data_IF_013059052251
#
_entry.id   IF_013059052251
#
_cell.length_a   1.000
_cell.length_b   1.000
_cell.length_c   1.000
_cell.angle_alpha   90.00
_cell.angle_beta   90.00
_cell.angle_gamma   90.00
#
_symmetry.space_group_name_H-M   'P 1'
#
loop_
_entity.id
_entity.type
_entity.pdbx_description
1 polymer ?
#
# COMPACT_ATOMS: atom_id res chain seq x y z
N UNK A 1 27.72 27.36 56.18
CA UNK A 1 26.70 27.87 55.60
C UNK A 1 26.82 27.58 53.76
N UNK A 2 28.15 26.74 53.50
CA UNK A 2 28.59 26.52 52.18
C UNK A 2 28.04 24.93 51.62
N UNK A 3 27.65 24.06 52.53
CA UNK A 3 26.89 22.35 52.02
C UNK A 3 25.40 22.55 51.36
N UNK A 4 24.89 23.70 52.08
CA UNK A 4 23.24 24.23 51.56
C UNK A 4 23.33 24.15 50.72
N UNK A 5 24.26 25.11 49.84
CA UNK A 5 24.22 25.96 48.38
C UNK A 5 24.59 25.05 47.28
N UNK A 6 25.36 23.65 47.43
CA UNK A 6 25.60 22.54 47.02
C UNK A 6 24.03 21.14 46.68
N UNK A 7 24.00 21.34 47.45
CA UNK A 7 22.42 20.02 47.36
C UNK A 7 21.03 20.84 47.01
N UNK A 8 21.33 22.11 46.73
CA UNK A 8 20.18 22.98 46.10
C UNK A 8 20.18 23.17 44.42
N UNK A 9 21.86 23.07 44.46
CA UNK A 9 22.08 23.40 42.92
C UNK A 9 22.18 22.11 42.10
N UNK A 10 22.57 20.97 42.68
CA UNK A 10 21.97 19.73 42.46
C UNK A 10 20.62 19.21 42.32
N UNK A 11 19.92 19.54 43.23
CA UNK A 11 18.66 19.30 42.60
C UNK A 11 17.91 20.03 41.55
N UNK A 12 18.24 21.23 41.76
CA UNK A 12 17.21 21.99 40.24
C UNK A 12 18.16 21.58 38.91
N UNK A 13 19.22 21.02 38.50
CA UNK A 13 19.85 20.51 37.73
C UNK A 13 19.27 19.39 37.10
N UNK A 14 18.84 18.46 38.45
CA UNK A 14 18.18 17.19 37.94
C UNK A 14 16.46 17.89 37.58
N UNK A 15 15.98 18.65 38.00
CA UNK A 15 14.66 19.09 37.83
C UNK A 15 14.51 19.35 36.08
N UNK A 16 15.99 20.22 35.68
CA UNK A 16 16.04 21.12 34.37
C UNK A 16 16.19 19.74 33.51
N UNK A 17 16.79 18.56 33.50
CA UNK A 17 16.86 17.50 32.89
C UNK A 17 15.69 16.63 32.69
N UNK A 18 15.14 16.67 33.41
CA UNK A 18 13.71 15.76 33.06
C UNK A 18 12.80 16.83 32.69
N UNK A 19 12.45 18.12 33.24
CA UNK A 19 11.86 18.90 32.43
C UNK A 19 11.93 19.51 30.88
N UNK A 20 13.34 18.97 30.68
CA UNK A 20 13.77 19.09 29.16
C UNK A 20 13.44 17.77 28.42
N UNK A 21 13.69 17.17 29.02
CA UNK A 21 13.71 15.40 28.56
C UNK A 21 11.87 15.24 27.91
N UNK A 22 10.83 15.27 28.84
CA UNK A 22 9.26 15.31 28.95
C UNK A 22 9.19 16.18 27.50
N UNK A 23 10.04 17.56 27.40
CA UNK A 23 9.49 18.96 26.30
C UNK A 23 10.05 18.09 24.96
N UNK A 24 11.26 17.22 25.10
CA UNK A 24 11.95 16.68 23.81
C UNK A 24 10.70 15.56 23.31
N UNK A 25 10.56 14.58 24.42
CA UNK A 25 9.33 13.13 24.06
C UNK A 25 8.37 13.72 23.05
N UNK A 26 7.67 14.84 24.22
CA UNK A 26 6.19 15.69 23.44
C UNK A 26 6.43 15.81 22.23
N UNK A 27 8.01 16.42 21.73
CA UNK A 27 7.44 17.10 20.05
C UNK A 27 8.09 16.19 19.31
N UNK A 28 8.76 14.83 19.89
CA UNK A 28 9.19 14.03 18.77
C UNK A 28 7.54 13.04 18.54
N UNK A 29 6.82 12.77 19.40
CA UNK A 29 5.62 12.26 19.27
C UNK A 29 4.57 13.11 18.84
N UNK A 30 4.70 14.59 18.72
CA UNK A 30 3.81 15.63 17.94
C UNK A 30 4.27 15.40 16.38
N UNK A 31 5.42 15.49 16.04
CA UNK A 31 5.91 15.49 14.75
C UNK A 31 5.57 14.33 13.87
N UNK A 32 5.50 12.84 14.82
CA UNK A 32 5.70 11.56 14.28
C UNK A 32 4.13 11.41 13.95
N UNK A 33 2.84 11.67 14.94
CA UNK A 33 1.01 11.95 14.38
C UNK A 33 1.22 12.97 13.72
N UNK A 34 1.57 14.10 13.34
CA UNK A 34 1.88 14.71 12.09
C UNK A 34 1.81 14.11 10.86
N UNK A 35 3.05 13.63 10.92
CA UNK A 35 3.29 12.92 9.65
C UNK A 35 2.68 11.93 9.16
N UNK A 36 2.02 11.12 10.13
CA UNK A 36 1.17 10.27 9.95
C UNK A 36 -0.35 10.47 9.32
N UNK A 37 -1.21 12.15 9.21
CA UNK A 37 -2.03 12.68 8.69
C UNK A 37 -2.42 12.12 7.07
N UNK A 38 -2.22 10.56 6.97
CA UNK A 38 -3.06 9.94 5.59
C UNK A 38 -4.55 10.45 5.61
N UNK A 39 -4.84 10.95 4.70
CA UNK A 39 -6.25 10.78 4.06
C UNK A 39 -6.35 8.98 4.25
N UNK A 40 -7.68 8.32 5.25
CA UNK A 40 -7.86 7.48 4.82
C UNK A 40 -9.50 7.19 3.50
N UNK A 41 -8.65 6.75 2.25
CA UNK A 41 -10.00 6.64 1.47
C UNK A 41 -10.96 5.33 1.79
N UNK A 42 -12.02 5.85 1.66
CA UNK A 42 -12.96 4.30 1.35
C UNK A 42 -12.64 3.70 0.69
N UNK A 43 -11.99 3.67 -0.44
CA UNK A 43 -11.55 2.93 -1.66
C UNK A 43 -10.99 1.88 -1.13
N UNK A 44 -11.25 0.83 -2.41
CA UNK A 44 -11.02 -0.54 -2.46
C UNK A 44 -9.95 -0.93 -2.99
N UNK A 45 -8.29 -1.47 -2.84
CA UNK A 45 -7.33 -2.05 -3.56
C UNK A 45 -7.12 -3.16 -3.81
N UNK A 46 -7.45 -3.31 -4.80
CA UNK A 46 -7.19 -4.80 -5.28
C UNK A 46 -5.84 -5.33 -5.89
N UNK A 47 -5.11 -6.47 -5.14
CA UNK A 47 -3.82 -6.13 -5.67
C UNK A 47 -3.65 -7.99 -6.44
N UNK A 48 -2.39 -8.05 -7.04
CA UNK A 48 -2.39 -9.03 -7.79
C UNK A 48 -0.79 -9.14 -7.60
N UNK A 49 -0.07 -10.45 -7.38
CA UNK A 49 1.09 -10.48 -7.46
C UNK A 49 1.28 -11.97 -8.33
N UNK A 50 1.96 -12.05 -9.40
CA UNK A 50 2.09 -13.00 -10.30
C UNK A 50 3.39 -13.77 -10.99
N UNK A 51 3.26 -14.69 -11.32
CA UNK A 51 4.42 -15.31 -11.67
C UNK A 51 4.07 -15.78 -13.72
N UNK A 52 4.60 -15.60 -14.40
CA UNK A 52 4.11 -16.14 -15.59
C UNK A 52 4.59 -17.23 -16.32
N UNK A 53 3.75 -18.55 -16.86
CA UNK A 53 5.04 -19.15 -17.29
C UNK A 53 6.13 -18.70 -18.07
N UNK A 54 6.80 -20.19 -18.09
CA UNK A 54 8.26 -19.91 -18.90
C UNK A 54 7.87 -19.86 -20.40
N UNK A 55 6.72 -20.43 -20.73
CA UNK A 55 6.31 -20.63 -22.64
C UNK A 55 5.55 -19.44 -23.08
N UNK A 56 5.62 -18.38 -21.75
CA UNK A 56 4.59 -17.30 -21.85
C UNK A 56 5.83 -15.99 -22.67
N UNK A 57 5.18 -15.54 -24.29
CA UNK A 57 5.95 -15.03 -24.57
C UNK A 57 5.82 -13.27 -24.44
N UNK A 58 6.91 -11.87 -24.78
CA UNK A 58 7.01 -11.10 -24.11
C UNK A 58 6.14 -10.14 -24.49
N UNK A 59 4.97 -10.79 -25.87
CA UNK A 59 4.00 -9.60 -26.81
C UNK A 59 2.95 -10.11 -25.81
N UNK A 60 3.13 -11.15 -25.21
CA UNK A 60 1.27 -12.20 -24.99
C UNK A 60 1.17 -11.27 -23.36
N UNK A 61 2.51 -10.75 -22.08
CA UNK A 61 2.56 -10.32 -21.12
C UNK A 61 2.08 -9.23 -21.03
N UNK A 62 2.73 -8.38 -22.27
CA UNK A 62 1.89 -7.18 -22.29
C UNK A 62 0.95 -6.79 -23.10
N UNK A 63 0.11 -7.73 -23.67
CA UNK A 63 -1.51 -7.75 -24.26
C UNK A 63 -1.75 -7.78 -23.00
N UNK A 64 -1.57 -9.21 -22.09
CA UNK A 64 -2.24 -8.92 -20.49
C UNK A 64 -2.61 -7.76 -19.70
N UNK A 65 -1.30 -7.55 -19.47
CA UNK A 65 -0.91 -6.01 -18.78
C UNK A 65 -2.51 -5.01 -19.63
N UNK A 66 -2.19 -5.13 -20.99
CA UNK A 66 -2.65 -3.99 -21.11
C UNK A 66 -4.33 -4.32 -21.35
N UNK A 67 -4.82 -5.52 -21.13
CA UNK A 67 -5.96 -6.04 -21.22
C UNK A 67 -6.70 -5.20 -19.90
N UNK A 68 -5.56 -4.96 -18.79
CA UNK A 68 -6.84 -4.49 -17.52
C UNK A 68 -6.92 -2.67 -17.99
N UNK A 69 -5.83 -2.40 -18.39
CA UNK A 69 -6.12 -0.69 -18.85
C UNK A 69 -7.47 -0.67 -19.63
N UNK A 70 -7.70 -1.68 -20.73
CA UNK A 70 -9.14 -1.75 -21.57
C UNK A 70 -10.10 -1.89 -20.73
N UNK A 71 -10.54 -3.11 -19.78
CA UNK A 71 -11.57 -3.47 -18.54
C UNK A 71 -11.65 -2.07 -17.72
N UNK A 72 -10.28 -1.33 -17.12
CA UNK A 72 -10.68 -0.33 -15.73
C UNK A 72 -11.22 1.16 -16.98
N UNK A 73 -11.10 0.98 -18.42
CA UNK A 73 -12.04 2.44 -19.35
C UNK A 73 -13.47 2.00 -19.31
N UNK A 74 -13.92 0.71 -19.30
CA UNK A 74 -15.14 0.31 -19.58
C UNK A 74 -15.65 -0.50 -17.96
N UNK A 75 -14.93 -0.33 -17.45
CA UNK A 75 -15.97 -1.00 -15.94
C UNK A 75 -16.09 0.06 -15.25
N UNK A 76 -17.50 0.49 -14.84
CA UNK A 76 -17.88 1.72 -13.79
C UNK A 76 -17.12 1.26 -12.70
N UNK A 77 -16.47 2.51 -11.45
CA UNK A 77 -16.18 2.15 -10.13
C UNK A 77 -14.83 1.98 -10.28
N UNK A 78 -14.01 2.04 -11.32
CA UNK A 78 -12.38 1.60 -11.15
C UNK A 78 -12.04 3.09 -11.44
N UNK A 79 -11.25 2.98 -10.23
CA UNK A 79 -10.64 4.60 -9.86
C UNK A 79 -9.06 5.32 -10.01
N UNK A 80 -7.78 4.22 -10.59
CA UNK A 80 -6.81 3.88 -10.88
C UNK A 80 -6.29 2.46 -10.68
N UNK A 81 -5.54 2.53 -11.64
CA UNK A 81 -4.56 0.71 -12.02
C UNK A 81 -3.03 1.74 -11.76
N UNK A 82 -2.13 0.63 -11.41
CA UNK A 82 -1.13 0.48 -11.68
C UNK A 82 -0.54 -1.02 -12.22
N UNK A 83 0.24 -0.93 -12.66
CA UNK A 83 0.58 -1.81 -13.99
C UNK A 83 1.94 -2.20 -13.78
N UNK A 84 3.15 -1.30 -13.58
CA UNK A 84 4.50 -1.43 -13.49
C UNK A 84 4.67 -1.64 -12.31
N UNK A 85 5.71 -2.90 -12.34
CA UNK A 85 6.26 -3.14 -11.16
C UNK A 85 7.77 -2.89 -10.71
N UNK A 86 7.79 -1.95 -9.80
CA UNK A 86 9.13 -1.09 -9.97
C UNK A 86 10.13 -1.52 -9.59
N UNK A 87 9.69 -2.33 -8.21
CA UNK A 87 10.25 -3.28 -7.97
C UNK A 87 10.11 -4.33 -7.21
N UNK A 88 10.67 -5.31 -7.48
CA UNK A 88 10.55 -7.20 -7.16
C UNK A 88 11.37 -7.38 -5.69
N UNK A 89 10.31 -7.90 -4.90
CA UNK A 89 11.27 -8.26 -3.60
C UNK A 89 10.94 -9.99 -3.41
N UNK A 90 9.80 -10.52 -4.34
CA UNK A 90 9.46 -11.23 -3.63
C UNK A 90 10.02 -12.52 -4.54
N UNK A 91 10.74 -13.17 -4.69
CA UNK A 91 11.59 -14.17 -5.43
C UNK A 91 10.63 -15.06 -6.44
N UNK A 92 9.64 -15.54 -6.32
CA UNK A 92 9.10 -16.20 -6.83
C UNK A 92 7.34 -15.77 -7.47
N UNK A 93 7.67 -14.50 -7.66
CA UNK A 93 6.87 -14.10 -8.72
C UNK A 93 7.53 -12.88 -9.64
N UNK A 94 6.85 -12.36 -10.59
CA UNK A 94 7.25 -11.75 -11.75
C UNK A 94 6.99 -10.38 -11.24
N UNK A 95 5.99 -10.05 -11.10
CA UNK A 95 5.26 -8.66 -10.80
C UNK A 95 4.31 -8.29 -10.22
N UNK A 96 3.63 -7.53 -9.97
CA UNK A 96 2.54 -7.15 -9.29
C UNK A 96 1.57 -6.29 -9.99
N UNK A 97 0.30 -5.88 -9.95
CA UNK A 97 -0.58 -5.08 -10.20
C UNK A 97 -1.80 -4.52 -9.07
N UNK A 98 -2.27 -3.48 -9.52
CA UNK A 98 -3.34 -2.97 -8.57
C UNK A 98 -4.27 -2.00 -8.88
N UNK A 99 -5.56 -2.27 -9.08
CA UNK A 99 -6.69 -1.87 -9.64
C UNK A 99 -7.09 -1.47 -7.94
N UNK A 100 -7.72 0.33 -7.84
CA UNK A 100 -8.59 0.92 -7.13
C UNK A 100 -9.66 1.38 -7.88
N UNK A 101 -10.85 0.85 -6.47
CA UNK A 101 -12.14 0.39 -6.81
C UNK A 101 -12.83 1.74 -5.86
N UNK A 102 -14.15 2.52 -6.42
CA UNK A 102 -14.44 3.65 -5.41
C UNK A 102 -15.12 3.36 -4.23
N UNK A 103 -15.84 1.79 -3.81
CA UNK A 103 -16.11 0.94 -3.23
C UNK A 103 -16.10 -0.43 -3.10
N UNK A 104 -16.99 -1.34 -2.26
CA UNK A 104 -16.46 -2.73 -2.18
C UNK A 104 -17.56 -3.25 -3.67
N UNK A 105 -18.65 -2.40 -3.59
CA UNK A 105 -19.45 -3.12 -4.57
C UNK A 105 -18.94 -2.95 -6.09
N UNK A 106 -18.13 -1.79 -6.27
CA UNK A 106 -18.02 -1.74 -7.47
C UNK A 106 -16.51 -3.02 -7.86
N UNK A 107 -15.92 -2.64 -6.68
CA UNK A 107 -15.34 -4.26 -6.73
C UNK A 107 -15.49 -5.32 -6.88
N UNK A 108 -17.00 -5.90 -6.33
CA UNK A 108 -17.96 -6.97 -6.57
C UNK A 108 -18.10 -7.10 -8.00
N UNK A 109 -18.78 -5.51 -7.96
CA UNK A 109 -19.37 -5.78 -9.87
C UNK A 109 -18.37 -6.11 -10.92
N UNK A 110 -17.46 -5.49 -10.74
CA UNK A 110 -15.77 -5.62 -11.44
C UNK A 110 -15.83 -7.20 -11.50
N UNK A 111 -15.53 -7.75 -10.55
CA UNK A 111 -15.30 -9.21 -10.46
C UNK A 111 -16.32 -10.16 -11.12
N UNK A 112 -17.98 -9.55 -11.00
CA UNK A 112 -18.49 -10.29 -11.68
C UNK A 112 -18.85 -10.08 -13.66
N UNK A 113 -17.90 -9.57 -13.76
CA UNK A 113 -17.98 -8.46 -15.45
C UNK A 113 -17.84 -9.24 -16.22
N UNK A 114 -18.63 -9.59 -16.93
CA UNK A 114 -18.24 -10.75 -18.31
C UNK A 114 -16.86 -9.66 -19.61
N UNK A 115 -16.51 -9.04 -19.01
CA UNK A 115 -14.97 -7.88 -19.65
C UNK A 115 -14.00 -8.49 -18.75
N UNK A 116 -14.00 -8.49 -17.30
CA UNK A 116 -13.33 -9.43 -16.09
C UNK A 116 -12.71 -10.89 -16.80
N UNK A 117 -13.94 -11.31 -16.77
CA UNK A 117 -14.21 -12.78 -17.02
C UNK A 117 -13.71 -13.36 -18.59
N UNK A 118 -13.59 -12.69 -19.59
CA UNK A 118 -13.09 -13.02 -20.95
C UNK A 118 -12.01 -12.61 -20.73
N UNK A 119 -11.42 -11.51 -20.16
CA UNK A 119 -9.64 -10.93 -19.46
C UNK A 119 -9.04 -12.39 -18.34
N UNK A 120 -9.77 -12.90 -17.69
CA UNK A 120 -9.57 -13.29 -16.84
C UNK A 120 -9.22 -15.26 -17.27
N UNK A 121 -9.44 -15.10 -18.45
CA UNK A 121 -9.53 -16.92 -19.13
C UNK A 121 -8.50 -16.69 -19.50
N UNK A 122 -8.23 -15.30 -20.29
CA UNK A 122 -6.42 -15.59 -21.29
C UNK A 122 -5.51 -15.59 -20.20
N UNK A 123 -5.65 -14.43 -18.78
CA UNK A 123 -4.88 -14.20 -17.62
C UNK A 123 -4.46 -15.39 -17.07
N UNK A 124 -5.29 -16.47 -17.25
CA UNK A 124 -5.09 -17.83 -16.37
C UNK A 124 -4.19 -18.70 -17.92
N UNK A 125 -4.28 -18.86 -18.60
CA UNK A 125 -3.60 -19.82 -19.58
C UNK A 125 -2.27 -19.00 -19.73
N UNK A 126 -1.69 -18.09 -19.54
CA UNK A 126 -0.38 -17.16 -19.56
C UNK A 126 0.00 -17.24 -18.17
N UNK A 127 -0.50 -17.48 -17.07
CA UNK A 127 0.13 -17.07 -15.80
C UNK A 127 0.56 -18.76 -14.93
N UNK A 128 1.68 -18.65 -14.04
CA UNK A 128 1.80 -19.88 -13.74
C UNK A 128 1.29 -19.74 -12.39
N UNK A 129 1.10 -18.71 -11.76
CA UNK A 129 0.58 -18.71 -10.54
C UNK A 129 0.39 -17.06 -10.04
N UNK A 130 -0.56 -16.96 -9.19
CA UNK A 130 -0.81 -15.26 -8.63
C UNK A 130 -1.89 -15.68 -7.45
N UNK A 131 -1.82 -14.37 -6.78
CA UNK A 131 -1.94 -14.61 -5.51
C UNK A 131 -2.95 -12.59 -5.65
N UNK A 132 -3.77 -13.00 -5.08
CA UNK A 132 -4.62 -11.80 -4.78
C UNK A 132 -5.01 -11.08 -3.16
N UNK A 133 -5.12 -9.59 -2.63
CA UNK A 133 -5.67 -9.37 -1.89
C UNK A 133 -6.77 -8.23 -2.32
N UNK A 134 -7.85 -8.01 -1.22
CA UNK A 134 -8.30 -7.07 -1.32
C UNK A 134 -8.03 -5.87 0.13
N UNK A 135 -7.73 -4.93 0.17
CA UNK A 135 -8.02 -3.88 1.23
C UNK A 135 -8.29 -2.36 0.63
N UNK A 136 -9.29 -2.19 2.47
CA UNK A 136 -9.74 -0.63 2.17
C UNK A 136 -9.35 -0.01 4.07
N UNK A 137 -9.44 1.16 4.61
CA UNK A 137 -9.60 1.64 5.09
C UNK A 137 -10.88 1.18 6.42
N UNK A 138 -10.65 1.26 7.81
CA UNK A 138 -12.04 0.85 8.53
C UNK A 138 -13.15 2.30 8.27
#
# INVERSE_FOLDING_TARGET
>A
MQFARRRFAKLAAAAALFAGGVAAGNWHAQSVAAQNRFGQPKSVVHVVVYKWKNTTSQNDKDQALAGIKTMAAKIPGVKNIWLKTQRNQIRDFDGVYAIEFTSAEAAADYAESPLHEAWRKRWEELRENSLSFQASNP
#
